data_IF_845194903160
#
_entry.id   IF_845194903160
#
_cell.length_a   1.000
_cell.length_b   1.000
_cell.length_c   1.000
_cell.angle_alpha   90.00
_cell.angle_beta   90.00
_cell.angle_gamma   90.00
#
_symmetry.space_group_name_H-M   'P 1'
#
loop_
_entity.id
_entity.type
_entity.pdbx_description
1 polymer ?
#
# COMPACT_ATOMS: atom_id res chain seq x y z
N UNK A 1 18.28 57.09 -43.35
CA UNK A 1 18.34 55.88 -42.11
C UNK A 1 16.86 55.91 -41.42
N UNK A 2 17.50 54.67 -40.43
CA UNK A 2 16.26 53.93 -40.10
C UNK A 2 15.39 54.16 -38.78
N UNK A 3 14.59 53.44 -38.67
CA UNK A 3 14.09 52.60 -37.50
C UNK A 3 12.71 53.29 -36.99
N UNK A 4 11.81 52.14 -36.00
CA UNK A 4 11.39 51.12 -35.63
C UNK A 4 10.21 50.77 -35.41
N UNK A 5 9.34 50.24 -36.18
CA UNK A 5 8.33 49.37 -36.10
C UNK A 5 8.20 47.78 -35.90
N UNK A 6 7.96 47.79 -34.62
CA UNK A 6 7.42 46.07 -34.27
C UNK A 6 7.10 46.90 -32.54
N UNK A 7 5.88 46.03 -32.32
CA UNK A 7 4.87 44.95 -32.81
C UNK A 7 5.39 43.96 -31.24
N UNK A 8 4.51 44.01 -30.51
CA UNK A 8 3.79 42.47 -29.77
C UNK A 8 2.87 42.60 -28.59
N UNK A 9 1.80 42.76 -28.35
CA UNK A 9 0.69 41.93 -27.43
C UNK A 9 1.43 41.00 -27.11
N UNK A 10 1.62 41.55 -25.57
CA UNK A 10 2.09 39.54 -24.74
C UNK A 10 0.45 40.33 -24.16
N UNK A 11 -0.21 39.32 -23.80
CA UNK A 11 -1.21 38.70 -22.76
C UNK A 11 -0.65 38.30 -21.90
N UNK A 12 -0.35 38.95 -20.70
CA UNK A 12 -0.68 38.77 -19.28
C UNK A 12 -2.13 38.40 -18.85
N UNK A 13 -2.33 37.07 -19.11
CA UNK A 13 -3.39 36.37 -18.43
C UNK A 13 -3.42 34.55 -18.63
N UNK A 14 -2.58 34.44 -16.90
CA UNK A 14 -1.94 32.95 -16.42
C UNK A 14 -1.58 33.21 -15.01
N UNK A 15 -2.32 34.17 -14.03
CA UNK A 15 -2.08 34.44 -12.78
C UNK A 15 -3.09 34.38 -11.67
N UNK A 16 -4.08 34.79 -11.98
CA UNK A 16 -5.67 35.01 -11.18
C UNK A 16 -5.85 33.21 -10.61
N UNK A 17 -6.40 32.04 -11.56
CA UNK A 17 -6.60 30.75 -11.04
C UNK A 17 -5.61 30.24 -10.34
N UNK A 18 -4.32 30.70 -9.75
CA UNK A 18 -3.37 30.17 -8.96
C UNK A 18 -3.82 30.77 -7.58
N UNK A 19 -4.29 32.00 -7.45
CA UNK A 19 -4.25 32.97 -6.29
C UNK A 19 -5.91 32.29 -6.04
N UNK A 20 -6.61 32.16 -6.19
CA UNK A 20 -8.11 31.55 -5.55
C UNK A 20 -7.73 30.60 -5.17
N UNK A 21 -7.85 29.61 -5.39
CA UNK A 21 -7.29 28.08 -5.30
C UNK A 21 -6.18 28.43 -3.72
N UNK A 22 -5.28 28.96 -3.74
CA UNK A 22 -4.30 28.91 -2.96
C UNK A 22 -5.11 29.85 -1.45
N UNK A 23 -5.50 30.66 -1.69
CA UNK A 23 -6.94 31.72 -0.78
C UNK A 23 -7.89 30.64 0.00
N UNK A 24 -8.56 29.86 -1.11
CA UNK A 24 -9.14 28.17 -0.27
C UNK A 24 -8.73 27.79 0.90
N UNK A 25 -7.45 27.36 -0.25
CA UNK A 25 -6.65 26.46 0.44
C UNK A 25 -6.17 26.88 2.09
N UNK A 26 -5.97 28.31 1.93
CA UNK A 26 -5.50 29.08 3.50
C UNK A 26 -6.56 29.05 4.41
N UNK A 27 -8.02 29.71 3.62
CA UNK A 27 -8.85 29.80 4.22
C UNK A 27 -9.37 27.90 4.80
N UNK A 28 -9.46 26.70 4.35
CA UNK A 28 -9.53 25.63 5.26
C UNK A 28 -8.54 25.65 5.69
N UNK A 29 -7.55 26.03 5.76
CA UNK A 29 -6.58 24.96 6.89
C UNK A 29 -6.64 25.94 8.13
N UNK A 30 -7.06 26.97 8.18
CA UNK A 30 -7.34 28.19 9.32
C UNK A 30 -8.79 27.77 10.09
N UNK A 31 -9.62 26.58 9.28
CA UNK A 31 -11.25 26.11 9.83
C UNK A 31 -10.48 24.88 10.50
N UNK A 32 -9.75 24.02 10.11
CA UNK A 32 -8.94 22.87 10.65
C UNK A 32 -8.13 23.15 11.67
N UNK A 33 -7.63 23.94 11.78
CA UNK A 33 -6.56 24.34 12.78
C UNK A 33 -7.68 24.90 13.76
N UNK A 34 -8.64 25.79 13.81
CA UNK A 34 -9.47 26.29 14.78
C UNK A 34 -10.19 25.24 15.30
N UNK A 35 -10.70 24.25 14.29
CA UNK A 35 -11.34 23.26 15.06
C UNK A 35 -10.68 22.25 16.00
N UNK A 36 -9.70 21.81 15.58
CA UNK A 36 -8.21 21.03 16.77
C UNK A 36 -8.45 21.38 17.46
N UNK A 37 -7.85 23.22 17.70
CA UNK A 37 -7.77 24.18 19.21
C UNK A 37 -9.17 23.75 20.43
N UNK A 38 -10.11 23.85 19.29
CA UNK A 38 -11.30 23.71 20.36
C UNK A 38 -11.96 22.70 21.13
N UNK A 39 -11.94 21.88 19.81
CA UNK A 39 -11.98 20.32 20.61
C UNK A 39 -11.05 19.35 21.38
N UNK A 40 -9.60 19.66 20.76
CA UNK A 40 -8.37 18.56 21.42
C UNK A 40 -8.46 18.42 22.46
N UNK A 41 -9.05 19.53 23.54
CA UNK A 41 -9.31 19.24 25.16
C UNK A 41 -10.60 18.66 25.41
N UNK A 42 -11.57 18.78 25.17
CA UNK A 42 -12.51 18.16 25.66
C UNK A 42 -13.04 16.61 24.45
N UNK A 43 -12.16 16.62 23.86
CA UNK A 43 -11.92 15.40 22.83
C UNK A 43 -11.36 14.43 23.80
N UNK A 44 -10.12 14.93 24.61
CA UNK A 44 -9.63 13.96 25.33
C UNK A 44 -9.74 13.93 26.96
N UNK A 45 -10.84 14.81 27.21
CA UNK A 45 -11.16 14.20 28.28
C UNK A 45 -12.57 13.57 28.38
N UNK A 46 -13.37 14.01 27.31
CA UNK A 46 -14.38 13.34 27.42
C UNK A 46 -14.60 12.08 26.60
N UNK A 47 -14.24 12.14 25.77
CA UNK A 47 -13.75 10.39 24.87
C UNK A 47 -12.55 9.67 24.97
N UNK A 48 -11.47 10.55 25.23
CA UNK A 48 -10.23 9.62 25.42
C UNK A 48 -9.92 8.98 27.16
N UNK A 49 -10.84 9.57 28.08
CA UNK A 49 -10.51 9.47 29.33
C UNK A 49 -11.18 7.87 29.40
N UNK A 50 -12.36 7.11 28.75
CA UNK A 50 -12.71 5.72 29.15
C UNK A 50 -11.83 4.58 28.07
N UNK A 51 -11.45 5.13 27.46
CA UNK A 51 -10.67 4.76 25.82
C UNK A 51 -9.11 3.38 26.16
N UNK A 52 -9.59 2.26 25.80
CA UNK A 52 -10.68 1.60 24.73
C UNK A 52 -12.21 1.18 25.36
N UNK A 53 -12.85 1.22 24.63
CA UNK A 53 -14.66 1.03 25.24
C UNK A 53 -14.78 -0.36 25.11
N UNK A 54 -15.31 -1.31 25.63
CA UNK A 54 -16.18 -2.31 25.68
C UNK A 54 -17.05 -2.47 25.80
N UNK A 55 -17.96 -3.35 25.04
CA UNK A 55 -19.65 -3.81 25.60
C UNK A 55 -19.59 -4.51 26.64
N UNK A 56 -20.46 -3.92 27.59
CA UNK A 56 -20.84 -4.81 28.59
C UNK A 56 -22.26 -5.21 28.16
N UNK A 57 -22.32 -6.72 27.73
CA UNK A 57 -23.32 -7.25 27.57
C UNK A 57 -24.38 -7.25 28.98
N UNK A 58 -24.99 -6.26 29.03
CA UNK A 58 -26.32 -6.02 30.02
C UNK A 58 -27.34 -7.59 29.22
N UNK A 59 -27.05 -8.22 29.82
CA UNK A 59 -27.48 -9.82 30.31
C UNK A 59 -28.53 -9.36 31.23
N UNK A 60 -29.68 -9.07 30.92
CA UNK A 60 -31.29 -8.92 31.90
C UNK A 60 -31.15 -9.93 32.65
N UNK A 61 -30.03 -10.12 33.58
CA UNK A 61 -30.22 -11.15 35.08
C UNK A 61 -29.46 -10.17 36.16
N UNK A 62 -30.58 -9.42 36.81
CA UNK A 62 -30.18 -8.97 38.22
C UNK A 62 -30.01 -10.30 39.04
N UNK A 63 -28.65 -10.41 39.33
CA UNK A 63 -28.29 -11.11 40.34
C UNK A 63 -27.62 -10.20 41.07
N UNK A 64 -28.08 -9.25 42.05
CA UNK A 64 -27.66 -8.88 43.56
C UNK A 64 -26.72 -9.90 44.22
N UNK A 65 -25.34 -9.45 43.73
CA UNK A 65 -24.08 -10.24 44.73
C UNK A 65 -23.34 -9.14 44.94
N UNK A 66 -22.80 -8.84 46.47
CA UNK A 66 -22.15 -8.02 47.22
C UNK A 66 -20.78 -8.07 46.64
N UNK A 67 -20.18 -6.66 46.49
CA UNK A 67 -19.07 -5.79 46.79
C UNK A 67 -17.74 -6.95 46.89
N UNK A 68 -16.39 -7.07 46.50
CA UNK A 68 -15.28 -6.55 46.51
C UNK A 68 -14.37 -7.18 45.53
N UNK A 69 -13.82 -6.59 44.25
CA UNK A 69 -12.37 -6.32 43.96
C UNK A 69 -12.39 -5.38 43.00
N UNK A 70 -11.62 -4.33 42.91
CA UNK A 70 -10.66 -3.58 42.58
C UNK A 70 -10.15 -4.33 41.57
N UNK A 71 -9.77 -3.94 40.19
CA UNK A 71 -8.31 -4.64 39.21
C UNK A 71 -9.04 -6.81 39.06
N UNK A 72 -9.45 -6.45 38.43
CA UNK A 72 -9.84 -7.88 37.44
C UNK A 72 -9.73 -7.60 36.10
N UNK A 73 -8.69 -7.14 35.12
CA UNK A 73 -8.59 -7.37 33.64
C UNK A 73 -9.73 -9.03 33.15
N UNK A 74 -10.36 -8.10 32.27
CA UNK A 74 -11.65 -8.80 31.84
C UNK A 74 -10.73 -9.46 31.06
N UNK A 75 -10.19 -10.63 30.94
CA UNK A 75 -9.59 -12.09 30.14
C UNK A 75 -11.11 -12.15 29.58
N UNK A 76 -11.46 -12.05 28.55
CA UNK A 76 -12.27 -12.45 27.30
C UNK A 76 -13.63 -11.60 27.56
N UNK A 77 -13.69 -10.59 27.23
CA UNK A 77 -15.10 -9.55 26.72
C UNK A 77 -14.30 -9.66 24.97
N UNK A 78 -15.54 -10.74 24.20
CA UNK A 78 -15.36 -10.38 22.93
C UNK A 78 -16.08 -9.40 22.90
N UNK A 79 -15.16 -8.43 22.19
CA UNK A 79 -15.62 -6.83 21.59
C UNK A 79 -16.43 -7.52 20.71
N UNK A 80 -17.85 -7.06 20.28
CA UNK A 80 -18.53 -6.89 19.37
C UNK A 80 -18.18 -6.48 18.39
N UNK A 81 -18.60 -6.51 16.72
CA UNK A 81 -17.95 -6.27 15.86
C UNK A 81 -18.20 -4.50 15.84
N UNK A 82 -19.06 -4.27 16.32
CA UNK A 82 -19.56 -2.96 16.27
C UNK A 82 -18.85 -1.85 17.14
N UNK A 83 -18.67 -2.57 17.86
CA UNK A 83 -17.91 -1.69 19.16
C UNK A 83 -16.38 -1.46 18.64
N UNK A 84 -15.79 -2.37 18.16
CA UNK A 84 -14.38 -2.57 17.36
C UNK A 84 -14.30 -1.29 16.22
N UNK A 85 -15.23 -1.43 15.15
CA UNK A 85 -15.23 -0.05 14.21
C UNK A 85 -15.65 1.01 15.18
N UNK A 86 -16.08 1.19 16.42
CA UNK A 86 -16.13 2.72 17.04
C UNK A 86 -15.11 2.68 17.43
N UNK A 87 -14.44 1.87 18.40
CA UNK A 87 -13.09 2.19 18.80
C UNK A 87 -12.17 2.61 17.97
N UNK A 88 -11.84 2.39 16.31
CA UNK A 88 -11.48 2.71 15.36
C UNK A 88 -11.37 3.82 14.73
N UNK A 89 -12.75 3.95 15.15
CA UNK A 89 -13.30 5.51 14.27
C UNK A 89 -12.20 6.65 15.75
N UNK A 90 -12.58 6.46 16.53
CA UNK A 90 -11.81 7.24 18.26
C UNK A 90 -10.69 7.11 17.58
N UNK A 91 -10.28 6.14 17.43
CA UNK A 91 -8.55 6.25 17.23
C UNK A 91 -8.29 6.69 16.41
N UNK A 92 -9.10 6.80 14.70
CA UNK A 92 -9.10 7.65 13.70
C UNK A 92 -9.14 9.43 14.14
N UNK A 93 -9.91 9.79 14.86
CA UNK A 93 -10.29 11.14 14.93
C UNK A 93 -9.24 11.40 16.38
N UNK A 94 -8.52 10.35 17.08
CA UNK A 94 -7.28 11.28 17.72
C UNK A 94 -6.12 11.68 17.38
N UNK A 95 -6.17 10.19 16.31
CA UNK A 95 -4.60 10.58 15.18
C UNK A 95 -5.14 11.71 14.14
N UNK A 96 -6.34 12.44 13.97
CA UNK A 96 -6.76 13.40 13.46
C UNK A 96 -6.27 14.56 14.11
N UNK A 97 -7.30 14.98 14.99
CA UNK A 97 -7.13 15.73 16.08
C UNK A 97 -6.21 16.09 16.79
N UNK A 98 -5.17 15.32 17.58
CA UNK A 98 -4.52 15.88 18.23
C UNK A 98 -2.78 16.89 17.73
N UNK A 99 -2.77 17.65 18.54
CA UNK A 99 -1.63 18.79 18.22
C UNK A 99 -0.72 18.63 19.52
N UNK A 100 -1.30 17.90 20.35
CA UNK A 100 0.09 17.64 21.43
C UNK A 100 -0.65 16.73 22.47
N UNK A 101 0.19 15.19 21.55
CA UNK A 101 -0.61 14.43 22.41
C UNK A 101 -0.58 13.90 23.43
N UNK A 102 -1.00 13.32 24.47
CA UNK A 102 -1.22 13.30 26.14
C UNK A 102 -0.35 11.36 25.68
N UNK A 103 0.83 11.99 26.28
CA UNK A 103 1.60 10.54 26.39
C UNK A 103 0.61 9.01 26.74
N UNK A 104 -0.17 9.05 27.95
CA UNK A 104 -0.84 8.13 28.39
C UNK A 104 -1.70 7.50 27.41
N UNK A 105 -2.58 8.54 26.44
CA UNK A 105 -3.89 8.41 25.57
C UNK A 105 -3.32 7.95 24.71
N UNK A 106 -1.91 8.25 23.81
CA UNK A 106 -1.31 7.74 22.44
C UNK A 106 -0.91 6.54 23.05
N UNK A 107 -0.52 6.34 23.81
CA UNK A 107 0.02 4.66 24.47
C UNK A 107 -1.33 3.69 24.42
N UNK A 108 -2.61 3.87 24.79
CA UNK A 108 -3.38 2.75 24.68
C UNK A 108 -4.31 3.03 23.44
N UNK A 109 -4.38 4.59 22.28
CA UNK A 109 -3.93 3.53 21.38
C UNK A 109 -3.50 3.41 20.23
N UNK A 110 -1.81 3.31 20.61
CA UNK A 110 -0.97 2.96 20.11
C UNK A 110 -1.06 1.21 20.52
N UNK A 111 -1.44 0.83 21.80
CA UNK A 111 -1.37 -0.94 22.10
C UNK A 111 -2.71 -1.00 21.47
N UNK A 112 -3.84 -0.84 21.45
CA UNK A 112 -5.27 -1.10 21.07
C UNK A 112 -5.06 -1.08 19.22
N UNK A 113 -4.50 -0.34 18.15
CA UNK A 113 -3.97 -0.43 17.09
C UNK A 113 -3.44 -1.70 16.79
N UNK A 114 -2.12 -2.04 17.94
CA UNK A 114 -1.11 -3.11 17.52
C UNK A 114 -2.08 -4.26 17.62
N UNK A 115 -2.79 -4.24 18.88
CA UNK A 115 -3.57 -5.63 19.25
C UNK A 115 -4.45 -5.73 18.01
N UNK A 116 -5.33 -5.15 17.83
CA UNK A 116 -6.13 -4.80 16.39
C UNK A 116 -5.58 -5.73 14.70
N UNK A 117 -4.08 -5.22 14.80
CA UNK A 117 -3.38 -5.50 13.82
C UNK A 117 -3.49 -7.04 13.64
N UNK A 118 -2.53 -7.21 15.14
CA UNK A 118 -2.43 -8.83 15.23
C UNK A 118 -3.95 -9.68 15.05
N UNK A 119 -5.01 -9.56 15.44
CA UNK A 119 -5.75 -9.82 15.56
C UNK A 119 -7.02 -9.90 14.22
N UNK A 120 -6.22 -9.01 13.22
CA UNK A 120 -7.05 -8.72 12.40
C UNK A 120 -7.40 -9.61 11.31
N UNK A 121 -9.03 -10.40 10.81
CA UNK A 121 -8.90 -11.34 9.97
C UNK A 121 -9.46 -11.00 8.91
N UNK A 122 -9.65 -11.67 7.92
CA UNK A 122 -10.11 -11.19 6.49
C UNK A 122 -11.62 -11.22 6.47
N UNK A 123 -12.15 -11.66 7.73
CA UNK A 123 -13.87 -12.43 8.17
C UNK A 123 -14.16 -10.79 8.75
N UNK A 124 -13.25 -9.95 9.24
CA UNK A 124 -13.26 -8.79 9.94
C UNK A 124 -14.95 -8.35 9.16
N UNK A 125 -16.08 -7.61 9.68
CA UNK A 125 -16.71 -6.99 8.49
C UNK A 125 -16.09 -5.51 8.15
N UNK A 126 -16.39 -5.45 6.48
CA UNK A 126 -16.36 -4.17 5.88
C UNK A 126 -16.02 -2.79 6.19
N UNK A 127 -17.20 -2.46 7.35
CA UNK A 127 -16.96 -1.51 8.22
C UNK A 127 -15.86 -1.34 9.17
N UNK A 128 -16.06 -1.74 9.74
CA UNK A 128 -14.52 -2.54 10.74
C UNK A 128 -13.23 -1.97 9.71
N UNK A 129 -13.34 -2.87 9.01
CA UNK A 129 -11.91 -3.07 8.20
C UNK A 129 -11.70 -1.61 6.91
N UNK A 130 -12.45 -0.68 6.74
CA UNK A 130 -12.16 0.41 6.25
C UNK A 130 -11.74 1.40 7.30
N UNK A 131 -12.36 1.16 8.23
CA UNK A 131 -11.94 1.97 9.53
C UNK A 131 -10.51 2.15 9.98
N UNK A 132 -9.80 0.62 10.08
CA UNK A 132 -8.64 -0.10 10.29
C UNK A 132 -7.95 0.98 9.46
N UNK A 133 -7.95 0.78 7.94
CA UNK A 133 -7.14 1.45 6.95
C UNK A 133 -7.19 2.89 6.72
N UNK A 134 -8.02 3.32 7.29
CA UNK A 134 -8.19 5.10 7.54
C UNK A 134 -7.06 4.91 8.79
N UNK A 135 -7.02 4.25 9.81
CA UNK A 135 -6.12 4.46 10.86
C UNK A 135 -4.98 4.02 10.77
N UNK A 136 -4.63 3.00 9.86
CA UNK A 136 -3.25 2.78 9.84
C UNK A 136 -2.55 3.72 8.30
N UNK A 137 -3.68 4.53 7.98
CA UNK A 137 -3.24 5.31 6.46
C UNK A 137 -2.65 6.81 7.25
N UNK A 138 -3.66 7.22 8.21
CA UNK A 138 -3.18 8.60 8.75
C UNK A 138 -1.93 7.72 9.98
N UNK A 139 -1.83 7.30 10.45
CA UNK A 139 -0.53 7.23 10.83
C UNK A 139 0.12 6.66 10.24
N UNK A 140 0.65 5.72 9.14
CA UNK A 140 2.00 5.47 9.08
C UNK A 140 2.04 6.51 7.44
N UNK A 141 0.74 7.16 7.00
CA UNK A 141 1.16 7.67 5.64
C UNK A 141 0.92 9.24 6.42
N UNK A 142 0.04 10.25 6.28
CA UNK A 142 -0.45 11.16 6.12
C UNK A 142 0.39 12.02 7.12
N UNK A 143 0.20 11.36 8.61
CA UNK A 143 0.70 11.72 9.83
C UNK A 143 2.20 11.12 10.42
N UNK A 144 2.72 10.53 9.51
CA UNK A 144 3.88 9.43 9.95
C UNK A 144 4.94 10.74 10.39
N UNK A 145 5.06 11.39 9.47
CA UNK A 145 6.31 12.42 10.45
C UNK A 145 6.03 13.23 11.58
N UNK A 146 4.71 13.08 12.00
CA UNK A 146 4.11 13.90 13.56
C UNK A 146 4.75 12.66 14.39
N UNK A 147 3.69 11.87 13.97
CA UNK A 147 3.81 10.72 14.94
C UNK A 147 4.90 9.92 15.52
N UNK A 148 6.26 9.94 14.21
CA UNK A 148 7.18 9.08 14.59
C UNK A 148 7.81 10.35 15.23
N UNK A 149 7.77 11.23 15.84
CA UNK A 149 8.59 12.07 16.85
C UNK A 149 8.01 11.72 18.18
N UNK A 150 7.00 11.37 18.24
CA UNK A 150 6.07 10.92 19.51
C UNK A 150 6.61 9.91 20.19
N UNK A 151 7.37 9.66 21.06
CA UNK A 151 7.80 8.33 21.48
C UNK A 151 7.02 6.96 22.25
N UNK A 152 5.75 7.80 22.66
CA UNK A 152 4.50 7.49 22.76
C UNK A 152 3.79 6.36 21.95
N UNK A 153 3.79 7.41 20.89
CA UNK A 153 3.24 6.14 19.51
C UNK A 153 4.22 5.25 18.78
N UNK A 154 4.21 3.74 19.38
CA UNK A 154 4.76 2.58 18.65
C UNK A 154 4.71 2.80 17.35
N UNK A 155 5.05 3.65 16.50
CA UNK A 155 5.15 4.01 15.06
C UNK A 155 6.05 2.18 14.51
N UNK A 156 6.91 2.16 14.91
CA UNK A 156 7.61 1.32 14.34
C UNK A 156 7.24 -0.36 14.42
N UNK A 157 6.48 -0.43 15.85
CA UNK A 157 6.22 -1.48 16.28
C UNK A 157 4.84 -1.88 15.51
N UNK A 158 3.95 -1.13 15.04
CA UNK A 158 2.78 -1.13 14.51
C UNK A 158 3.48 -1.54 12.97
N UNK A 159 4.23 -0.92 12.39
CA UNK A 159 4.58 -1.17 10.92
C UNK A 159 4.83 -2.65 10.98
N UNK A 160 5.69 -2.84 12.06
CA UNK A 160 6.31 -4.68 11.90
C UNK A 160 4.86 -5.19 11.99
N UNK A 161 4.01 -5.02 12.93
CA UNK A 161 2.71 -6.00 12.89
C UNK A 161 1.98 -6.25 11.87
N UNK A 162 1.87 -4.65 10.85
CA UNK A 162 1.53 -4.94 9.75
C UNK A 162 2.11 -5.74 8.86
N UNK A 163 3.51 -5.65 9.04
CA UNK A 163 4.20 -6.01 7.39
C UNK A 163 4.25 -7.87 7.87
N UNK A 164 4.80 -8.11 8.95
CA UNK A 164 4.38 -9.87 9.09
C UNK A 164 2.58 -10.37 9.47
N UNK A 165 2.01 -9.31 9.38
CA UNK A 165 0.31 -9.90 8.94
C UNK A 165 -0.03 -9.86 7.31
N UNK A 166 0.71 -9.07 6.85
CA UNK A 166 0.47 -8.79 5.26
C UNK A 166 0.97 -10.33 4.59
N UNK A 167 2.88 -10.74 5.35
CA UNK A 167 3.02 -12.09 4.69
C UNK A 167 1.97 -13.03 5.33
N UNK A 168 2.13 -13.62 6.46
CA UNK A 168 1.46 -14.56 6.93
C UNK A 168 0.38 -14.88 6.53
N UNK A 169 -0.82 -15.01 5.61
CA UNK A 169 -1.82 -14.97 5.81
C UNK A 169 -2.52 -15.37 3.71
N UNK A 170 -2.31 -16.64 3.91
CA UNK A 170 -1.98 -16.92 2.39
C UNK A 170 -3.53 -17.15 1.62
N UNK A 171 -4.41 -16.14 2.00
CA UNK A 171 -5.70 -16.09 0.87
C UNK A 171 -6.37 -15.19 1.13
N UNK A 172 -6.04 -14.34 -0.26
CA UNK A 172 -6.94 -13.17 -0.59
C UNK A 172 -5.80 -11.89 -0.21
N UNK A 173 -5.46 -11.11 -1.76
CA UNK A 173 -4.46 -9.93 -1.52
C UNK A 173 -5.04 -9.55 -0.15
N UNK A 174 -4.18 -8.71 1.20
CA UNK A 174 -5.63 -8.15 1.95
C UNK A 174 -5.18 -6.95 1.77
N UNK A 175 -5.94 -5.65 2.27
CA UNK A 175 -6.45 -4.78 2.33
C UNK A 175 -4.97 -3.86 2.92
N UNK A 176 -4.28 -4.65 3.69
CA UNK A 176 -3.09 -4.45 4.38
C UNK A 176 -1.86 -4.31 3.18
N UNK A 177 -2.00 -5.32 2.08
CA UNK A 177 -1.02 -5.06 1.75
C UNK A 177 -0.78 -4.15 0.44
N UNK A 178 -2.60 -3.68 -0.30
CA UNK A 178 -2.03 -2.35 -0.98
C UNK A 178 -1.79 -1.43 0.01
N UNK A 179 -2.16 -1.59 1.02
CA UNK A 179 -1.75 0.04 2.18
C UNK A 179 -0.19 0.20 2.06
N UNK A 180 0.59 -1.21 2.25
CA UNK A 180 1.97 -1.05 2.56
C UNK A 180 2.26 -0.34 1.23
N UNK A 181 1.79 -0.83 -0.46
CA UNK A 181 2.09 -0.64 -1.69
C UNK A 181 1.95 0.72 -1.94
N UNK A 182 0.86 1.41 -1.32
CA UNK A 182 0.43 3.51 -1.34
C UNK A 182 1.64 3.93 -0.46
N UNK A 183 2.28 3.42 0.72
CA UNK A 183 2.90 4.07 1.40
C UNK A 183 4.45 3.48 0.53
N UNK A 184 4.91 2.81 0.07
CA UNK A 184 5.80 2.61 -0.61
C UNK A 184 6.18 3.62 -1.94
N UNK A 185 5.55 3.57 -2.62
CA UNK A 185 4.80 4.69 -3.95
C UNK A 185 4.55 6.05 -3.47
N UNK A 186 4.63 6.42 -2.20
CA UNK A 186 4.46 7.71 -1.89
C UNK A 186 5.56 8.37 -1.31
N UNK A 187 6.26 9.56 -2.25
CA UNK A 187 7.27 9.72 -2.29
C UNK A 187 7.77 10.87 -1.34
N UNK A 188 6.87 11.34 0.10
CA UNK A 188 7.03 11.78 0.78
C UNK A 188 7.05 10.94 2.29
N UNK A 189 7.08 9.43 1.67
CA UNK A 189 7.22 8.73 2.56
C UNK A 189 8.42 7.59 2.52
N UNK A 190 9.49 8.33 1.69
CA UNK A 190 10.74 7.52 1.13
C UNK A 190 11.66 6.94 2.61
N UNK A 191 11.70 7.89 3.76
CA UNK A 191 12.38 7.36 4.80
C UNK A 191 11.66 6.15 5.51
N UNK A 192 10.31 5.97 5.55
CA UNK A 192 9.37 4.88 5.69
C UNK A 192 10.02 3.70 5.02
N UNK A 193 9.69 3.92 3.55
CA UNK A 193 10.24 3.14 2.65
C UNK A 193 11.25 2.62 2.71
N UNK A 194 12.62 3.51 3.32
CA UNK A 194 13.95 2.81 3.52
C UNK A 194 14.11 2.23 5.23
N UNK A 195 12.81 2.10 5.56
CA UNK A 195 12.81 0.87 6.92
C UNK A 195 13.54 -0.11 6.92
N UNK A 196 14.16 -1.13 7.69
CA UNK A 196 14.81 -2.05 7.44
C UNK A 196 13.69 -3.09 8.17
N UNK A 197 12.34 -2.79 8.35
CA UNK A 197 10.97 -4.05 8.45
C UNK A 197 10.44 -3.95 7.28
N UNK A 198 10.64 -2.34 6.24
CA UNK A 198 9.71 -2.95 4.78
C UNK A 198 10.85 -3.21 3.67
N UNK A 199 12.30 -3.14 3.98
CA UNK A 199 13.03 -3.52 2.63
C UNK A 199 12.61 -5.15 2.68
N UNK A 200 13.03 -5.69 3.61
CA UNK A 200 13.10 -7.43 3.49
C UNK A 200 10.89 -7.78 3.08
N UNK A 201 10.26 -7.04 3.08
CA UNK A 201 9.48 -7.11 2.74
C UNK A 201 8.76 -6.90 1.14
N UNK A 202 9.29 -5.81 0.87
CA UNK A 202 9.61 -5.77 -0.40
C UNK A 202 10.55 -6.59 -1.35
N UNK A 203 11.23 -6.92 -0.91
CA UNK A 203 12.36 -7.77 -1.56
C UNK A 203 11.77 -8.97 -1.62
N UNK A 204 10.79 -9.17 -0.93
CA UNK A 204 9.94 -10.46 -0.99
C UNK A 204 8.52 -10.60 -2.02
N UNK A 205 8.15 -9.38 -2.64
CA UNK A 205 7.28 -9.34 -3.31
C UNK A 205 7.74 -9.88 -4.38
N UNK A 206 8.38 -10.25 -5.77
CA UNK A 206 8.54 -10.80 -6.73
C UNK A 206 8.39 -12.24 -6.79
N UNK A 207 8.23 -12.84 -5.49
CA UNK A 207 8.25 -14.21 -5.17
C UNK A 207 6.64 -14.84 -5.05
N UNK A 208 5.59 -13.35 -5.37
CA UNK A 208 4.43 -13.49 -5.81
C UNK A 208 4.08 -13.44 -7.11
N UNK A 209 4.99 -13.14 -7.80
CA UNK A 209 5.19 -13.64 -9.40
C UNK A 209 5.42 -14.85 -9.66
N UNK A 210 6.32 -15.64 -8.72
CA UNK A 210 6.21 -16.41 -9.49
C UNK A 210 5.72 -17.85 -8.57
N UNK A 211 4.33 -18.04 -7.91
CA UNK A 211 3.10 -18.73 -8.02
C UNK A 211 2.92 -19.00 -8.85
N UNK A 212 1.64 -20.51 -8.69
CA UNK A 212 1.70 -20.86 -10.05
C UNK A 212 -0.33 -20.22 -10.14
N UNK A 213 -0.66 -19.28 -8.81
CA UNK A 213 -1.55 -18.32 -9.33
C UNK A 213 -1.48 -17.44 -8.59
N UNK A 214 -1.81 -16.57 -9.65
CA UNK A 214 -1.36 -15.06 -9.24
C UNK A 214 -2.65 -13.89 -9.60
N UNK A 215 -2.94 -13.54 -8.60
CA UNK A 215 -4.35 -12.45 -8.61
C UNK A 215 -3.84 -11.34 -9.25
N UNK A 216 -5.02 -10.89 -10.30
CA UNK A 216 -4.52 -9.97 -11.49
C UNK A 216 -4.42 -8.07 -10.63
N UNK A 217 -5.19 -8.15 -9.24
CA UNK A 217 -4.77 -6.75 -8.48
C UNK A 217 -3.14 -6.98 -8.06
N UNK A 218 -2.66 -7.86 -7.77
CA UNK A 218 -0.89 -8.51 -7.31
C UNK A 218 -0.38 -7.76 -8.07
N UNK A 219 -0.29 -8.23 -9.54
CA UNK A 219 0.10 -7.97 -10.83
C UNK A 219 0.08 -5.93 -11.03
N UNK A 220 -1.35 -5.78 -10.99
CA UNK A 220 -1.21 -4.00 -10.90
C UNK A 220 -0.32 -3.87 -9.93
N UNK A 221 -0.34 -3.89 -8.85
CA UNK A 221 0.48 -3.40 -7.56
C UNK A 221 2.16 -3.27 -7.60
N UNK A 222 2.29 -4.22 -7.95
CA UNK A 222 3.80 -4.69 -8.44
C UNK A 222 4.08 -4.00 -9.26
N UNK A 223 3.16 -3.97 -10.78
CA UNK A 223 3.60 -3.35 -11.86
C UNK A 223 4.26 -1.70 -11.46
N UNK A 224 3.07 -0.97 -10.38
CA UNK A 224 3.35 0.28 -10.32
C UNK A 224 4.71 0.59 -9.15
N UNK A 225 5.01 -0.59 -8.65
CA UNK A 225 6.76 -0.53 -8.13
C UNK A 225 7.80 -0.68 -9.42
N UNK A 226 7.25 -1.45 -9.91
CA UNK A 226 8.31 -1.58 -11.20
C UNK A 226 8.73 -0.16 -12.08
N UNK A 227 7.37 0.21 -12.43
CA UNK A 227 7.41 1.36 -13.05
C UNK A 227 8.20 3.11 -11.69
N UNK A 228 7.91 3.03 -10.80
CA UNK A 228 8.78 3.15 -9.53
C UNK A 228 10.28 3.34 -9.71
N UNK A 229 10.69 2.59 -10.45
CA UNK A 229 12.38 2.16 -10.14
C UNK A 229 12.56 1.93 -8.63
N UNK A 230 11.74 1.45 -8.00
CA UNK A 230 12.23 0.97 -6.55
C UNK A 230 13.31 -0.42 -6.73
N UNK A 231 14.21 0.72 -6.57
CA UNK A 231 16.04 -0.82 -6.26
C UNK A 231 15.74 -1.87 -6.27
N UNK A 232 15.32 -2.10 -4.36
CA UNK A 232 15.32 -3.01 -3.71
C UNK A 232 14.11 -4.16 -4.62
N UNK A 233 13.32 -3.99 -4.83
CA UNK A 233 12.17 -4.56 -6.20
C UNK A 233 12.79 -5.11 -6.96
N UNK A 234 13.19 -4.43 -7.69
CA UNK A 234 13.97 -4.54 -8.78
C UNK A 234 15.30 -5.38 -8.67
N UNK A 235 16.33 -5.40 -8.08
CA UNK A 235 16.95 -6.54 -7.55
C UNK A 235 16.61 -7.80 -7.15
N UNK A 236 15.33 -7.63 -6.47
CA UNK A 236 14.75 -8.87 -5.94
C UNK A 236 14.11 -9.83 -7.29
N UNK A 237 13.69 -8.49 -8.28
CA UNK A 237 12.89 -9.42 -9.09
C UNK A 237 14.19 -10.03 -10.46
N UNK A 238 15.09 -9.47 -10.43
CA UNK A 238 16.28 -9.72 -11.23
C UNK A 238 17.01 -11.15 -10.74
N UNK A 239 16.84 -11.18 -9.15
CA UNK A 239 17.40 -12.71 -8.89
C UNK A 239 16.26 -13.67 -9.38
N UNK A 240 14.97 -13.29 -9.00
CA UNK A 240 13.98 -13.99 -9.55
C UNK A 240 13.67 -14.54 -11.08
N UNK A 241 14.03 -13.70 -11.83
CA UNK A 241 13.65 -13.90 -13.32
C UNK A 241 13.75 -14.63 -13.79
N UNK A 242 14.72 -16.05 -13.60
CA UNK A 242 14.69 -17.37 -14.30
C UNK A 242 13.27 -18.18 -13.69
N UNK A 243 13.10 -17.97 -12.66
CA UNK A 243 11.73 -18.84 -12.24
C UNK A 243 10.40 -18.29 -12.62
N UNK A 244 10.69 -16.70 -12.50
CA UNK A 244 9.33 -15.91 -13.11
C UNK A 244 9.37 -16.18 -14.67
N UNK A 245 10.13 -16.20 -15.37
CA UNK A 245 10.06 -16.92 -16.71
C UNK A 245 9.74 -18.71 -17.38
N UNK A 246 10.18 -19.27 -16.11
CA UNK A 246 10.01 -20.65 -16.21
C UNK A 246 8.27 -20.75 -16.21
N UNK A 247 7.66 -20.04 -15.29
CA UNK A 247 6.17 -19.95 -14.98
C UNK A 247 5.56 -19.11 -15.51
N UNK A 248 5.75 -18.06 -16.33
CA UNK A 248 5.19 -17.40 -17.08
C UNK A 248 4.40 -18.11 -18.11
N UNK A 249 4.77 -19.06 -19.07
CA UNK A 249 4.56 -19.92 -19.80
C UNK A 249 2.70 -20.79 -19.48
N UNK A 250 3.07 -21.10 -17.66
CA UNK A 250 1.90 -21.98 -17.30
C UNK A 250 0.86 -21.30 -15.85
N UNK A 251 1.35 -20.31 -15.41
CA UNK A 251 0.41 -19.26 -14.25
C UNK A 251 -0.78 -19.21 -14.57
N UNK A 252 -1.70 -19.66 -13.99
CA UNK A 252 -3.00 -18.88 -13.58
C UNK A 252 -3.03 -17.39 -12.93
N UNK A 253 -3.62 -16.66 -13.67
CA UNK A 253 -3.66 -15.07 -13.08
C UNK A 253 -5.28 -15.08 -12.92
N UNK A 254 -5.25 -15.09 -11.43
CA UNK A 254 -7.26 -14.99 -11.30
C UNK A 254 -7.86 -13.39 -11.31
N UNK A 255 -8.60 -13.76 -11.68
CA UNK A 255 -9.92 -12.81 -12.18
C UNK A 255 -9.46 -11.67 -13.42
N UNK A 256 -9.04 -12.54 -14.26
CA UNK A 256 -8.50 -13.24 -15.44
C UNK A 256 -9.47 -14.32 -16.18
N UNK A 257 -10.52 -14.54 -15.71
CA UNK A 257 -11.04 -16.24 -15.94
C UNK A 257 -11.56 -16.03 -17.74
N UNK A 258 -12.33 -14.81 -18.11
CA UNK A 258 -12.66 -15.07 -19.36
C UNK A 258 -11.01 -14.83 -20.41
N UNK A 259 -10.17 -14.35 -20.24
CA UNK A 259 -9.17 -13.86 -21.00
C UNK A 259 -7.84 -14.17 -20.03
N UNK A 260 -7.28 -15.79 -19.65
CA UNK A 260 -6.26 -16.54 -18.96
C UNK A 260 -4.70 -15.77 -19.92
N UNK A 261 -5.20 -15.62 -21.12
CA UNK A 261 -3.80 -14.85 -22.13
C UNK A 261 -3.63 -13.23 -21.95
N UNK A 262 -4.14 -12.96 -21.08
CA UNK A 262 -4.46 -11.24 -21.08
C UNK A 262 -3.76 -11.37 -19.78
N UNK A 263 -4.20 -11.94 -18.87
CA UNK A 263 -3.54 -12.11 -17.59
C UNK A 263 -2.40 -12.46 -17.36
N UNK A 264 -1.46 -13.26 -18.54
CA UNK A 264 -0.14 -13.56 -18.69
C UNK A 264 0.89 -12.69 -19.20
N UNK A 265 -0.09 -11.97 -20.49
CA UNK A 265 0.79 -10.63 -21.39
C UNK A 265 0.85 -9.27 -19.96
N UNK A 266 0.03 -9.03 -19.19
CA UNK A 266 0.10 -8.35 -17.98
C UNK A 266 1.30 -8.54 -16.75
N UNK A 267 1.54 -9.75 -16.95
CA UNK A 267 2.36 -10.88 -15.99
C UNK A 267 3.89 -10.67 -16.84
N UNK A 268 3.92 -10.59 -18.44
CA UNK A 268 5.15 -10.59 -18.81
C UNK A 268 5.67 -8.97 -19.40
N UNK A 269 4.69 -7.87 -18.91
CA UNK A 269 5.26 -6.54 -19.03
C UNK A 269 6.41 -6.13 -17.92
N UNK A 270 6.50 -7.24 -17.16
CA UNK A 270 7.51 -6.94 -15.62
C UNK A 270 8.83 -7.03 -16.94
N UNK A 271 9.05 -7.70 -17.59
CA UNK A 271 10.27 -7.84 -18.24
C UNK A 271 10.57 -6.70 -19.11
N UNK A 272 10.09 -5.75 -19.65
CA UNK A 272 10.25 -4.62 -19.48
C UNK A 272 11.10 -3.72 -18.85
N UNK A 273 10.74 -3.56 -17.31
CA UNK A 273 11.53 -3.19 -16.74
C UNK A 273 12.89 -3.95 -15.90
N UNK A 274 13.20 -4.62 -16.69
CA UNK A 274 14.46 -6.05 -15.95
C UNK A 274 15.59 -5.07 -16.85
N UNK A 275 16.48 -4.24 -16.33
CA UNK A 275 17.78 -3.37 -17.24
C UNK A 275 18.08 -4.40 -18.45
N UNK A 276 18.78 -5.58 -17.79
CA UNK A 276 19.38 -6.17 -18.67
C UNK A 276 19.24 -7.53 -18.27
N UNK A 277 19.18 -8.82 -19.32
CA UNK A 277 18.80 -9.98 -19.37
C UNK A 277 20.54 -10.72 -19.48
N UNK A 278 20.79 -11.45 -17.94
CA UNK A 278 22.00 -11.85 -18.59
C UNK A 278 22.04 -13.21 -19.46
N UNK A 279 23.39 -13.19 -20.13
CA UNK A 279 23.45 -14.49 -20.91
C UNK A 279 22.67 -15.63 -21.11
N UNK A 280 22.70 -16.38 -19.80
CA UNK A 280 21.79 -17.72 -19.13
C UNK A 280 20.53 -17.10 -19.19
N UNK A 281 19.98 -16.08 -18.70
CA UNK A 281 18.36 -15.68 -18.88
C UNK A 281 18.15 -15.46 -19.70
N UNK A 282 18.68 -14.76 -21.16
CA UNK A 282 18.33 -15.03 -21.77
C UNK A 282 18.00 -16.20 -23.01
N UNK A 283 19.14 -16.76 -23.11
CA UNK A 283 19.15 -18.21 -23.41
C UNK A 283 17.51 -19.03 -22.74
N UNK A 284 17.45 -18.63 -21.84
CA UNK A 284 16.44 -19.64 -21.21
C UNK A 284 15.11 -19.29 -21.59
N UNK A 285 15.36 -17.54 -21.89
CA UNK A 285 13.70 -16.65 -22.48
C UNK A 285 14.01 -17.46 -23.75
N UNK A 286 14.68 -17.80 -24.82
CA UNK A 286 14.47 -18.31 -26.20
C UNK A 286 14.16 -19.28 -26.27
N UNK A 287 14.75 -20.42 -25.44
CA UNK A 287 14.00 -21.78 -25.31
C UNK A 287 12.97 -21.76 -25.15
N UNK A 288 12.05 -20.88 -24.02
CA UNK A 288 10.53 -20.41 -23.26
C UNK A 288 9.72 -19.95 -24.74
N UNK A 289 10.00 -19.16 -25.10
CA UNK A 289 9.16 -18.37 -26.26
C UNK A 289 8.88 -19.58 -27.47
N UNK A 290 9.85 -21.05 -27.64
CA UNK A 290 9.74 -21.75 -28.26
C UNK A 290 7.83 -22.69 -27.91
N UNK A 291 8.00 -22.05 -26.69
CA UNK A 291 7.42 -23.40 -25.88
C UNK A 291 5.52 -22.47 -25.57
N UNK A 292 6.24 -21.35 -25.49
CA UNK A 292 4.45 -20.49 -24.86
C UNK A 292 3.68 -20.60 -26.05
N UNK A 293 2.72 -19.86 -25.71
CA UNK A 293 1.33 -19.00 -26.76
C UNK A 293 2.23 -18.73 -27.98
N UNK A 294 1.74 -18.99 -28.98
CA UNK A 294 2.36 -17.71 -30.36
C UNK A 294 1.80 -16.27 -29.70
N UNK A 295 0.72 -15.69 -28.96
CA UNK A 295 0.21 -14.49 -29.11
C UNK A 295 1.01 -13.76 -27.98
N UNK A 296 1.43 -15.01 -26.82
CA UNK A 296 2.02 -14.57 -25.36
C UNK A 296 3.62 -14.50 -25.74
N UNK A 297 3.86 -15.13 -27.21
CA UNK A 297 6.09 -15.17 -27.55
C UNK A 297 5.76 -14.11 -28.14
N UNK A 298 4.77 -13.30 -29.28
CA UNK A 298 5.03 -12.35 -29.91
C UNK A 298 5.11 -11.14 -28.98
N UNK A 299 4.25 -11.18 -28.16
CA UNK A 299 4.00 -9.72 -27.06
C UNK A 299 5.16 -9.78 -26.37
N UNK A 300 5.85 -10.89 -26.21
CA UNK A 300 7.32 -10.58 -25.00
C UNK A 300 8.03 -9.77 -26.34
N UNK A 301 8.11 -10.74 -27.59
CA UNK A 301 9.11 -10.36 -28.13
C UNK A 301 9.16 -8.58 -28.70
N UNK A 302 7.56 -8.23 -28.77
CA UNK A 302 7.61 -7.10 -28.88
C UNK A 302 7.72 -5.84 -27.70
N UNK A 303 7.70 -6.42 -27.05
CA UNK A 303 7.84 -5.86 -25.58
C UNK A 303 9.32 -5.87 -25.39
N UNK A 304 10.12 -7.03 -25.40
CA UNK A 304 11.64 -6.36 -25.61
C UNK A 304 12.22 -5.34 -26.86
N UNK A 305 11.76 -5.62 -27.95
CA UNK A 305 12.70 -4.54 -28.91
C UNK A 305 11.99 -3.51 -28.94
N UNK A 306 10.85 -2.60 -27.98
CA UNK A 306 10.22 -1.63 -27.59
C UNK A 306 11.43 -1.18 -26.53
N UNK A 307 12.05 -1.84 -25.75
CA UNK A 307 12.98 -1.08 -24.64
C UNK A 307 14.40 -0.52 -25.41
N UNK A 308 14.11 0.99 -24.46
CA UNK A 308 15.42 1.72 -24.95
C UNK A 308 16.88 1.24 -24.56
N UNK A 309 17.97 1.11 -25.47
CA UNK A 309 18.94 0.44 -24.82
C UNK A 309 19.60 -1.01 -24.99
N UNK A 310 18.52 -2.25 -25.51
CA UNK A 310 18.82 -3.11 -25.96
C UNK A 310 18.86 -3.53 -27.30
N UNK A 311 20.39 -3.88 -27.86
CA UNK A 311 20.15 -4.47 -29.11
C UNK A 311 20.32 -5.50 -29.18
N UNK A 312 19.15 -5.97 -29.49
CA UNK A 312 18.57 -7.36 -29.42
C UNK A 312 18.71 -8.16 -30.73
N UNK A 313 20.03 -8.83 -30.79
CA UNK A 313 20.43 -9.71 -32.20
C UNK A 313 19.39 -10.46 -32.34
N UNK A 314 18.28 -11.32 -31.39
CA UNK A 314 17.25 -12.01 -31.69
C UNK A 314 16.07 -11.84 -32.12
N UNK A 315 15.94 -9.99 -32.69
CA UNK A 315 14.65 -9.90 -32.95
C UNK A 315 14.79 -10.34 -34.69
N UNK A 316 15.79 -10.69 -35.59
CA UNK A 316 15.73 -10.57 -36.59
C UNK A 316 15.63 -12.20 -36.62
N UNK A 317 16.06 -13.06 -36.22
CA UNK A 317 16.01 -14.56 -35.94
C UNK A 317 14.92 -14.70 -35.60
N UNK A 318 13.67 -14.53 -34.72
CA UNK A 318 12.73 -14.92 -34.17
C UNK A 318 11.50 -14.06 -35.67
N UNK A 319 11.77 -13.26 -36.23
CA UNK A 319 11.26 -12.93 -36.99
C UNK A 319 11.12 -13.70 -38.29
N UNK A 320 12.41 -13.86 -38.81
CA UNK A 320 12.26 -14.84 -39.52
C UNK A 320 11.63 -16.56 -39.09
N UNK A 321 11.50 -16.84 -37.88
CA UNK A 321 10.89 -17.96 -37.45
C UNK A 321 8.70 -18.07 -37.49
N UNK A 322 9.18 -17.04 -37.38
CA UNK A 322 7.50 -16.45 -37.10
C UNK A 322 6.76 -16.37 -38.07
N UNK A 323 7.76 -15.98 -39.89
CA UNK A 323 7.21 -15.80 -40.99
C UNK A 323 7.37 -16.81 -41.76
N UNK A 324 7.54 -17.76 -41.33
CA UNK A 324 7.37 -19.39 -41.79
C UNK A 324 6.70 -20.20 -41.06
N UNK A 325 5.90 -19.87 -39.89
CA UNK A 325 4.97 -20.69 -39.65
C UNK A 325 3.44 -20.23 -39.79
#
# INVERSE_FOLDING_TARGET
MPGIETGILGSVGKHTTDRAKVSDYLNALKHVIWFKTMFEKDFNRYIMSGFPYTQTETSNTIKKSKKQDMFQEPSNVTSGSKTSEHNLIICHLYLCISTSPAREVTRNVSEYVKKHVMKWTSGDNNATSEQFVKVLGCLLGERFMFWSKHKAMAVPSILEAVVSTSLGRKREIPVLFHLLIQLVLDIRLKNLAGSPVLQPWIASLPDLLCQPVVPATVIKYLGKLACHNNRTFHTALLDKLPQFIKNLGSVVVSGHEKDPLEGRKNLADFLYWVPELSPSTQKLLDEQLLCWDANLASHVTELLAMRPGVKTSSTQEVQEVLSVL
#
